data_IF_366815408278
#
_entry.id   IF_366815408278
#
_cell.length_a   1.000
_cell.length_b   1.000
_cell.length_c   1.000
_cell.angle_alpha   90.00
_cell.angle_beta   90.00
_cell.angle_gamma   90.00
#
_symmetry.space_group_name_H-M   'P 1'
#
loop_
_entity.id
_entity.type
_entity.pdbx_description
1 polymer ?
#
# COMPACT_ATOMS: atom_id res chain seq x y z
N UNK A 1 0.68 6.60 54.62
CA UNK A 1 0.51 6.51 53.05
C UNK A 1 0.46 5.35 52.86
N UNK A 2 -1.02 5.20 52.29
CA UNK A 2 -1.53 4.57 50.99
C UNK A 2 -0.85 3.95 49.88
N UNK A 3 -0.67 3.48 49.61
CA UNK A 3 -0.20 2.51 48.17
C UNK A 3 -1.20 3.20 47.18
N UNK A 4 -0.99 3.62 45.87
CA UNK A 4 -1.74 3.34 44.96
C UNK A 4 -2.10 2.76 44.41
N UNK A 5 -3.77 2.48 44.42
CA UNK A 5 -4.75 0.91 43.39
C UNK A 5 -4.08 0.70 42.17
N UNK A 6 -3.61 -0.49 42.26
CA UNK A 6 -3.45 -0.77 41.13
C UNK A 6 -3.90 -0.55 40.11
N UNK A 7 -5.29 0.07 39.58
CA UNK A 7 -6.09 0.35 38.61
C UNK A 7 -5.45 1.68 38.28
N UNK A 8 -5.22 2.93 39.32
CA UNK A 8 -4.74 3.95 39.33
C UNK A 8 -3.46 4.26 38.42
N UNK A 9 -2.49 3.19 39.01
CA UNK A 9 -1.15 3.32 37.98
C UNK A 9 -0.91 2.82 36.59
N UNK A 10 -2.19 1.44 36.37
CA UNK A 10 -2.46 1.36 34.67
C UNK A 10 -2.78 2.94 34.38
N UNK A 11 -3.74 3.38 34.60
CA UNK A 11 -4.58 4.38 34.00
C UNK A 11 -3.43 5.73 33.68
N UNK A 12 -2.48 6.20 35.22
CA UNK A 12 -1.52 6.96 35.33
C UNK A 12 -0.39 6.75 33.82
N UNK A 13 -0.12 5.51 33.60
CA UNK A 13 0.78 5.00 32.95
C UNK A 13 0.32 4.91 31.82
N UNK A 14 -0.53 4.60 30.75
CA UNK A 14 -1.51 4.84 29.87
C UNK A 14 -1.74 6.30 29.62
N UNK A 15 -2.04 7.41 30.51
CA UNK A 15 -1.97 8.53 30.07
C UNK A 15 -0.91 9.23 29.82
N UNK A 16 0.64 9.03 30.90
CA UNK A 16 1.44 9.62 30.15
C UNK A 16 2.33 9.03 28.89
N UNK A 17 1.71 7.51 28.96
CA UNK A 17 2.18 6.97 27.44
C UNK A 17 1.21 7.72 26.34
N UNK A 18 0.31 8.25 26.33
CA UNK A 18 0.00 8.64 24.87
C UNK A 18 -0.05 10.50 25.51
N UNK A 19 0.30 11.09 26.06
CA UNK A 19 0.85 12.14 26.14
C UNK A 19 2.60 12.46 25.90
N UNK A 20 3.29 11.64 25.48
CA UNK A 20 4.97 11.40 25.35
C UNK A 20 4.66 10.83 23.84
N UNK A 21 3.44 10.00 23.25
CA UNK A 21 3.38 9.61 21.89
C UNK A 21 2.40 10.81 20.89
N UNK A 22 1.91 11.64 21.80
CA UNK A 22 1.34 12.87 20.82
C UNK A 22 2.73 13.99 20.86
N UNK A 23 3.22 13.91 21.88
CA UNK A 23 4.29 14.78 21.45
C UNK A 23 5.88 14.58 20.54
N UNK A 24 5.67 12.78 20.29
CA UNK A 24 6.58 12.52 19.49
C UNK A 24 6.09 12.92 17.81
N UNK A 25 4.32 12.65 18.07
CA UNK A 25 3.96 12.29 16.70
C UNK A 25 4.21 14.16 15.97
N UNK A 26 3.80 15.22 17.21
CA UNK A 26 3.83 16.40 16.88
C UNK A 26 5.06 17.09 16.45
N UNK A 27 6.13 16.56 17.09
CA UNK A 27 7.28 16.86 16.85
C UNK A 27 7.92 16.12 15.52
N UNK A 28 7.61 14.87 14.87
CA UNK A 28 8.03 13.99 13.80
C UNK A 28 7.54 14.70 12.98
N UNK A 29 6.11 15.54 12.72
CA UNK A 29 5.49 15.77 11.75
C UNK A 29 6.56 17.64 11.40
N UNK A 30 5.98 18.31 12.21
CA UNK A 30 6.91 19.45 12.56
C UNK A 30 8.74 19.45 11.76
N UNK A 31 9.37 18.12 12.66
CA UNK A 31 10.65 18.06 11.84
C UNK A 31 10.36 17.74 10.56
N UNK A 32 9.28 17.03 10.09
CA UNK A 32 9.32 16.87 8.08
C UNK A 32 9.25 17.89 7.08
N UNK A 33 8.32 18.76 8.18
CA UNK A 33 7.74 20.27 7.61
C UNK A 33 9.09 20.94 7.70
N UNK A 34 10.08 21.04 8.83
CA UNK A 34 11.52 22.20 8.70
C UNK A 34 12.43 21.32 7.37
N UNK A 35 13.11 20.02 7.55
CA UNK A 35 13.38 19.30 7.14
C UNK A 35 13.68 19.00 6.06
N UNK A 36 12.26 19.13 5.02
CA UNK A 36 12.07 19.27 3.58
C UNK A 36 11.16 20.37 3.10
N UNK A 37 11.35 20.25 1.81
CA UNK A 37 10.93 21.71 1.08
C UNK A 37 8.90 21.86 1.42
N UNK A 38 8.48 21.14 2.25
CA UNK A 38 7.20 21.00 2.43
C UNK A 38 6.91 22.35 3.26
N UNK A 39 8.26 22.78 3.85
CA UNK A 39 7.42 24.38 4.25
C UNK A 39 7.58 25.54 3.63
N UNK A 40 7.87 25.30 2.13
CA UNK A 40 7.56 26.22 1.21
C UNK A 40 5.84 26.17 0.72
N UNK A 41 5.84 24.40 0.54
CA UNK A 41 4.15 24.41 0.31
C UNK A 41 3.14 24.75 1.08
N UNK A 42 3.62 24.64 2.47
CA UNK A 42 2.61 25.21 3.74
C UNK A 42 2.50 26.73 3.50
N UNK A 43 3.55 27.64 3.38
CA UNK A 43 3.61 28.80 3.06
C UNK A 43 3.07 29.08 2.21
N UNK A 44 3.51 28.37 0.68
CA UNK A 44 2.56 28.93 -0.39
C UNK A 44 0.80 28.54 -0.33
N UNK A 45 0.41 28.03 0.57
CA UNK A 45 -0.95 27.61 0.40
C UNK A 45 -1.92 28.58 1.59
N UNK A 46 -1.15 28.30 2.97
CA UNK A 46 -1.62 29.16 4.10
C UNK A 46 -1.60 30.57 4.04
N UNK A 47 -0.67 30.84 3.20
CA UNK A 47 -0.60 32.71 2.57
C UNK A 47 -1.19 33.04 1.90
N UNK A 48 -1.97 31.99 0.75
CA UNK A 48 -2.50 32.10 -0.25
C UNK A 48 -4.15 33.45 0.42
N UNK A 49 -4.43 33.03 1.26
CA UNK A 49 -5.95 33.82 1.76
C UNK A 49 -6.35 33.76 3.84
N UNK A 50 -6.34 34.39 4.06
CA UNK A 50 -7.36 34.47 5.78
C UNK A 50 -7.74 32.90 5.86
N UNK A 51 -8.00 32.40 5.14
CA UNK A 51 -8.92 31.24 5.45
C UNK A 51 -8.54 29.94 4.63
N UNK A 52 -7.24 30.07 3.45
CA UNK A 52 -6.97 28.88 3.11
C UNK A 52 -5.98 28.56 3.93
N UNK A 53 -6.00 26.54 4.10
CA UNK A 53 -4.97 25.84 4.83
C UNK A 53 -4.88 24.75 4.48
N UNK A 54 -3.49 23.87 4.19
CA UNK A 54 -3.40 22.75 4.07
C UNK A 54 -2.78 21.98 5.65
N UNK A 55 -2.93 20.42 5.00
CA UNK A 55 -2.59 19.76 5.86
C UNK A 55 -1.82 18.13 5.45
N UNK A 56 -0.77 17.54 5.93
CA UNK A 56 -0.68 16.38 5.75
C UNK A 56 -1.52 15.33 5.86
N UNK A 57 -1.86 14.38 4.97
CA UNK A 57 -2.85 13.51 5.53
C UNK A 57 -3.00 11.96 4.95
N UNK A 58 -3.40 10.79 5.24
CA UNK A 58 -3.79 9.57 5.26
C UNK A 58 -2.04 8.86 4.91
N UNK A 59 -1.64 8.35 4.34
CA UNK A 59 -0.61 7.68 4.11
C UNK A 59 0.54 8.53 5.00
N UNK A 60 0.96 9.54 4.78
CA UNK A 60 2.27 10.08 5.65
C UNK A 60 2.35 10.57 6.92
N UNK A 61 0.96 10.70 7.80
CA UNK A 61 0.40 10.63 9.18
C UNK A 61 0.09 9.23 9.47
N UNK A 62 -0.18 8.20 9.20
CA UNK A 62 -0.43 6.88 9.58
C UNK A 62 0.82 6.70 9.67
N UNK A 63 2.06 6.62 8.54
CA UNK A 63 3.71 6.34 9.26
C UNK A 63 3.83 6.87 9.85
N UNK A 64 3.66 8.31 10.22
CA UNK A 64 4.49 8.76 11.43
C UNK A 64 3.96 8.23 12.78
N UNK A 65 2.57 8.04 12.89
CA UNK A 65 1.69 7.02 13.91
C UNK A 65 2.57 6.56 14.51
N UNK A 66 2.91 5.16 13.34
CA UNK A 66 3.25 4.08 13.56
C UNK A 66 4.73 3.32 13.78
N UNK A 67 5.28 5.02 13.48
CA UNK A 67 7.25 5.07 13.76
C UNK A 67 7.67 4.32 12.48
N UNK A 68 7.19 4.56 11.47
CA UNK A 68 7.49 4.06 9.97
C UNK A 68 8.12 5.19 9.06
N UNK A 69 8.52 4.57 8.39
CA UNK A 69 9.55 5.89 7.40
C UNK A 69 8.26 6.56 6.39
N UNK A 70 8.66 7.76 6.21
CA UNK A 70 7.65 8.45 5.50
C UNK A 70 8.26 8.86 3.91
N UNK A 71 8.08 7.96 2.89
CA UNK A 71 8.45 7.92 1.89
C UNK A 71 7.80 9.57 0.68
N UNK A 72 6.24 9.31 0.75
CA UNK A 72 5.16 9.79 0.46
C UNK A 72 5.07 10.44 1.27
N UNK A 73 4.60 12.19 0.64
CA UNK A 73 4.14 13.04 1.14
C UNK A 73 2.42 13.70 0.52
N UNK A 74 1.81 13.26 1.04
CA UNK A 74 0.34 13.58 0.70
C UNK A 74 -0.68 14.79 1.56
N UNK A 75 -0.56 15.72 0.78
CA UNK A 75 -1.37 17.17 1.52
C UNK A 75 -2.54 17.04 1.13
N UNK A 76 -3.40 17.79 1.98
CA UNK A 76 -4.80 17.99 1.59
C UNK A 76 -5.06 19.45 1.97
N UNK A 77 -5.69 20.49 0.92
CA UNK A 77 -6.05 21.73 1.20
C UNK A 77 -7.83 21.79 1.02
N UNK A 78 -8.12 23.29 1.61
CA UNK A 78 -9.58 23.59 1.30
C UNK A 78 -9.56 24.58 -0.07
N UNK A 79 -8.19 24.76 -0.55
CA UNK A 79 -8.28 25.34 -1.68
C UNK A 79 -8.40 24.95 -3.36
N UNK A 80 -9.46 25.61 -4.52
CA UNK A 80 -9.57 24.51 -5.29
C UNK A 80 -7.97 24.42 -5.87
N UNK A 81 -8.23 23.51 -6.96
CA UNK A 81 -7.29 23.11 -8.04
C UNK A 81 -6.12 24.34 -8.58
N UNK A 82 -7.32 25.05 -9.14
CA UNK A 82 -6.80 26.20 -9.50
C UNK A 82 -6.13 27.51 -8.77
N UNK A 83 -6.94 27.44 -7.63
CA UNK A 83 -6.11 28.53 -6.60
C UNK A 83 -4.77 28.02 -6.00
N UNK A 84 -4.61 26.44 -5.64
CA UNK A 84 -3.36 25.37 -5.35
C UNK A 84 -2.51 26.27 -6.61
N UNK A 85 -2.92 25.88 -8.04
CA UNK A 85 -1.98 26.64 -8.90
C UNK A 85 -1.25 27.89 -8.83
N UNK A 86 -2.47 28.88 -8.86
CA UNK A 86 -1.62 30.20 -8.29
C UNK A 86 -0.87 30.46 -7.52
N UNK A 87 -1.39 29.78 -5.77
CA UNK A 87 -1.12 29.68 -5.11
C UNK A 87 0.83 29.25 -5.30
N UNK A 88 1.23 28.40 -5.52
CA UNK A 88 2.04 27.71 -6.28
C UNK A 88 3.34 28.63 -7.09
N UNK A 89 2.66 29.18 -8.17
CA UNK A 89 2.77 30.00 -9.22
C UNK A 89 3.55 31.63 -8.47
N UNK A 90 3.13 31.55 -7.60
CA UNK A 90 3.67 33.45 -6.53
C UNK A 90 4.83 33.11 -6.25
N UNK A 91 5.16 31.67 -5.64
CA UNK A 91 5.60 31.11 -4.67
C UNK A 91 7.28 30.63 -5.75
N UNK A 92 7.03 30.70 -7.23
CA UNK A 92 7.52 30.34 -7.70
C UNK A 92 8.11 28.74 -7.82
N UNK A 93 7.26 27.99 -7.34
CA UNK A 93 7.26 26.55 -7.15
C UNK A 93 6.60 26.01 -8.19
N UNK A 94 7.44 24.68 -9.00
CA UNK A 94 6.82 23.99 -10.27
C UNK A 94 5.75 23.20 -9.82
N UNK A 95 4.88 22.68 -10.93
CA UNK A 95 3.45 22.04 -10.43
C UNK A 95 3.30 21.18 -11.94
N UNK A 96 3.14 19.84 -11.85
CA UNK A 96 1.74 19.30 -12.87
C UNK A 96 0.81 19.23 -12.11
N UNK A 97 -0.37 19.32 -13.65
CA UNK A 97 -1.33 19.11 -13.87
C UNK A 97 -2.36 17.53 -14.04
N UNK A 98 -1.45 16.85 -13.74
CA UNK A 98 -2.16 15.22 -13.75
C UNK A 98 -3.36 14.63 -13.25
N UNK A 99 -3.64 15.34 -12.27
CA UNK A 99 -4.82 15.21 -11.79
C UNK A 99 -5.90 16.43 -11.85
N UNK A 100 -6.03 17.55 -11.98
CA UNK A 100 -6.63 18.08 -12.21
C UNK A 100 -8.69 18.04 -12.27
N UNK A 101 -8.28 17.30 -12.47
CA UNK A 101 -10.08 16.95 -12.80
C UNK A 101 -10.65 16.08 -11.65
N UNK A 102 -9.49 15.39 -10.64
CA UNK A 102 -10.14 14.85 -9.32
C UNK A 102 -9.09 15.75 -8.49
N UNK A 103 -9.07 16.80 -8.61
CA UNK A 103 -8.63 17.71 -7.54
C UNK A 103 -7.15 17.79 -7.14
N UNK A 104 -6.29 17.24 -7.83
CA UNK A 104 -4.85 16.53 -7.38
C UNK A 104 -3.81 17.39 -8.40
N UNK A 105 -3.13 18.41 -7.52
CA UNK A 105 -1.98 18.80 -8.13
C UNK A 105 -0.60 18.67 -7.66
N UNK A 106 0.66 17.75 -8.26
CA UNK A 106 1.63 17.77 -8.21
C UNK A 106 2.83 18.77 -7.93
N UNK A 107 3.29 19.28 -7.02
CA UNK A 107 4.00 20.47 -6.91
C UNK A 107 5.43 19.54 -6.84
N UNK A 108 6.58 20.20 -7.20
CA UNK A 108 7.65 19.47 -7.72
C UNK A 108 8.67 20.39 -7.11
N UNK A 109 9.55 20.39 -5.83
CA UNK A 109 10.78 21.08 -5.25
C UNK A 109 11.98 19.91 -5.19
N UNK A 110 12.70 20.48 -5.90
CA UNK A 110 14.18 19.95 -5.97
C UNK A 110 13.89 18.33 -6.40
N UNK A 111 13.95 17.34 -6.02
CA UNK A 111 13.73 15.85 -5.94
C UNK A 111 12.71 15.82 -5.49
N UNK A 112 11.54 16.61 -4.57
CA UNK A 112 10.64 15.82 -4.16
C UNK A 112 9.71 16.30 -4.24
N UNK A 113 8.54 15.35 -4.56
CA UNK A 113 7.23 15.50 -4.73
C UNK A 113 6.10 15.66 -4.12
N UNK A 114 5.22 16.29 -4.67
CA UNK A 114 4.01 16.10 -2.94
C UNK A 114 2.68 16.03 -4.00
N UNK A 115 1.89 15.56 -3.59
CA UNK A 115 0.40 15.43 -4.29
C UNK A 115 -0.68 16.04 -3.19
N UNK A 116 -0.93 17.19 -3.87
CA UNK A 116 -1.89 18.36 -3.24
C UNK A 116 -3.19 17.86 -3.59
N UNK A 117 -4.15 17.32 -2.41
CA UNK A 117 -5.89 17.28 -3.37
C UNK A 117 -6.47 18.14 -2.55
N UNK A 118 -7.10 18.67 -3.06
CA UNK A 118 -8.48 19.37 -2.73
C UNK A 118 -9.37 19.03 -2.02
N UNK A 119 -9.66 19.23 -0.73
CA UNK A 119 -10.97 19.05 -0.55
C UNK A 119 -12.06 18.53 -1.11
N UNK A 120 -12.61 17.75 -1.27
CA UNK A 120 -13.95 17.24 -1.96
C UNK A 120 -14.88 16.48 -1.19
N UNK A 121 -16.31 16.23 -1.76
CA UNK A 121 -17.18 14.94 -1.62
C UNK A 121 -17.35 14.40 -3.29
N UNK A 122 -17.39 13.11 -3.21
CA UNK A 122 -17.93 12.15 -4.20
C UNK A 122 -19.51 12.69 -4.25
N UNK A 123 -19.69 12.89 -5.83
CA UNK A 123 -21.49 13.00 -5.92
C UNK A 123 -22.22 12.01 -6.58
N UNK A 124 -21.55 11.11 -7.46
CA UNK A 124 -21.26 9.82 -8.03
C UNK A 124 -19.75 9.17 -7.69
N UNK A 125 -19.99 8.38 -7.72
CA UNK A 125 -18.98 7.26 -7.89
C UNK A 125 -19.34 5.59 -8.80
N UNK A 126 -18.66 5.41 -9.96
CA UNK A 126 -18.30 4.24 -10.77
C UNK A 126 -17.35 3.32 -10.02
N UNK A 127 -16.46 3.37 -9.29
CA UNK A 127 -15.45 2.98 -8.67
C UNK A 127 -13.79 3.47 -9.20
N UNK A 128 -13.80 4.07 -10.17
CA UNK A 128 -13.17 4.78 -10.81
C UNK A 128 -12.96 6.33 -11.61
N UNK A 129 -13.78 6.79 -11.82
CA UNK A 129 -14.48 8.04 -11.74
C UNK A 129 -15.56 8.90 -10.76
N UNK A 130 -14.83 9.83 -9.99
CA UNK A 130 -15.87 9.96 -9.19
C UNK A 130 -16.76 11.83 -9.68
N UNK A 131 -17.72 12.01 -9.86
CA UNK A 131 -18.03 13.23 -10.41
C UNK A 131 -17.70 14.15 -8.52
N UNK A 132 -16.79 15.47 -8.73
CA UNK A 132 -16.61 15.76 -7.06
C UNK A 132 -16.93 16.99 -7.09
N UNK A 133 -17.72 17.36 -6.20
CA UNK A 133 -17.63 18.78 -6.10
C UNK A 133 -16.72 19.08 -4.57
N UNK A 134 -15.77 20.35 -5.39
CA UNK A 134 -14.54 20.92 -3.90
C UNK A 134 -15.77 21.55 -3.21
N UNK A 135 -14.67 21.12 -1.44
CA UNK A 135 -15.39 21.62 -0.13
C UNK A 135 -14.99 22.15 0.34
N UNK A 136 -15.08 22.75 1.51
CA UNK A 136 -14.27 23.71 2.56
C UNK A 136 -13.88 22.70 3.28
N UNK A 137 -14.67 21.68 3.76
CA UNK A 137 -15.15 20.92 5.44
C UNK A 137 -14.37 19.87 5.46
N UNK A 138 -13.36 19.96 5.92
CA UNK A 138 -12.82 18.89 6.45
C UNK A 138 -13.13 17.00 6.96
N UNK A 139 -14.12 17.60 7.38
CA UNK A 139 -15.10 16.64 7.69
C UNK A 139 -15.56 15.93 6.97
N UNK A 140 -16.06 16.65 5.36
CA UNK A 140 -16.98 15.93 4.53
C UNK A 140 -15.08 15.29 3.51
N UNK A 141 -14.74 15.77 3.65
CA UNK A 141 -13.52 14.99 2.77
C UNK A 141 -12.88 14.04 3.67
N UNK A 142 -12.92 13.67 5.17
CA UNK A 142 -12.84 13.25 5.50
C UNK A 142 -13.29 11.41 5.39
N UNK A 143 -14.97 11.93 5.07
CA UNK A 143 -15.72 11.17 5.27
C UNK A 143 -16.04 10.09 4.10
N UNK A 144 -15.80 10.46 3.04
CA UNK A 144 -15.50 10.15 1.54
C UNK A 144 -14.46 9.05 1.51
N UNK A 145 -13.45 8.96 2.49
CA UNK A 145 -11.93 7.73 2.45
C UNK A 145 -12.65 6.67 2.65
N UNK A 146 -11.48 6.21 2.55
CA UNK A 146 -11.85 4.49 2.81
C UNK A 146 -11.99 3.82 4.30
N UNK A 147 -11.20 4.33 5.27
CA UNK A 147 -10.58 3.78 6.31
C UNK A 147 -10.41 4.96 7.72
N UNK A 148 -11.00 4.52 8.62
CA UNK A 148 -11.05 5.86 10.02
C UNK A 148 -9.08 6.33 9.51
N UNK A 149 -8.31 5.01 9.68
CA UNK A 149 -7.00 5.29 9.87
C UNK A 149 -6.33 6.31 8.47
N UNK A 150 -7.30 6.25 7.56
CA UNK A 150 -6.55 7.10 5.90
C UNK A 150 -7.06 8.39 6.30
N UNK A 151 -7.84 8.51 6.84
CA UNK A 151 -8.57 10.14 7.30
C UNK A 151 -7.86 10.99 8.58
N UNK A 152 -6.95 10.98 8.72
CA UNK A 152 -6.14 11.67 9.38
C UNK A 152 -5.43 12.86 9.22
N UNK A 153 -5.60 13.87 9.47
CA UNK A 153 -4.62 15.07 8.64
C UNK A 153 -4.10 15.96 10.19
N UNK A 154 -3.05 16.69 9.85
CA UNK A 154 -1.75 17.40 10.80
C UNK A 154 -1.75 18.12 10.05
N UNK A 155 -1.66 19.74 10.57
CA UNK A 155 -0.76 20.83 10.45
C UNK A 155 0.75 20.94 10.37
N UNK A 156 0.86 21.52 9.71
CA UNK A 156 2.68 21.86 9.72
C UNK A 156 3.50 21.88 11.65
N UNK A 157 2.39 21.97 12.42
CA UNK A 157 3.10 21.88 13.75
C UNK A 157 2.49 20.50 14.32
N UNK A 158 2.08 19.52 13.55
CA UNK A 158 1.72 18.63 13.82
C UNK A 158 0.46 17.90 15.03
N UNK A 159 -0.12 19.05 14.96
CA UNK A 159 -1.58 18.80 15.69
C UNK A 159 -2.71 17.77 14.60
N UNK A 160 -3.25 17.51 15.02
CA UNK A 160 -3.92 16.26 14.27
C UNK A 160 -4.85 16.58 14.17
N UNK A 161 -6.11 16.42 13.11
CA UNK A 161 -7.48 16.61 13.02
C UNK A 161 -7.84 15.42 12.70
N UNK A 162 -8.92 14.62 13.67
CA UNK A 162 -8.81 13.52 13.60
C UNK A 162 -10.37 12.44 13.73
N UNK A 163 -11.59 13.39 12.84
CA UNK A 163 -12.99 12.97 12.93
C UNK A 163 -13.64 11.97 13.33
N UNK A 164 -12.64 10.84 12.70
CA UNK A 164 -13.34 9.22 12.77
C UNK A 164 -12.20 8.66 14.19
N UNK A 165 -11.71 8.77 14.87
CA UNK A 165 -10.55 8.13 15.78
C UNK A 165 -9.49 7.59 15.20
N UNK A 166 -9.25 7.64 13.74
CA UNK A 166 -8.31 6.99 13.08
C UNK A 166 -7.59 6.34 13.83
N UNK A 167 -6.60 7.60 14.45
CA UNK A 167 -5.28 7.37 15.36
C UNK A 167 -5.81 5.87 16.55
N UNK A 168 -6.93 6.48 16.92
CA UNK A 168 -7.36 5.49 18.06
C UNK A 168 -7.33 3.59 17.35
N UNK A 169 -7.97 3.95 16.48
CA UNK A 169 -7.77 2.30 15.63
C UNK A 169 -6.79 2.02 15.58
N UNK A 170 -5.64 2.94 14.91
CA UNK A 170 -4.47 2.20 14.21
C UNK A 170 -3.80 1.79 15.22
N UNK A 171 -3.54 3.25 16.78
CA UNK A 171 -3.30 2.41 18.11
C UNK A 171 -3.16 0.82 18.52
N UNK A 172 -4.93 0.71 18.35
CA UNK A 172 -5.18 -0.73 19.24
C UNK A 172 -5.39 -1.66 17.84
N UNK A 173 -4.74 -0.87 16.50
CA UNK A 173 -4.93 -2.49 15.69
C UNK A 173 -6.23 -2.95 14.60
N UNK A 174 -6.99 -1.30 15.12
CA UNK A 174 -8.67 -1.53 13.94
C UNK A 174 -8.40 -1.33 12.66
N UNK A 175 -8.79 -2.06 12.03
CA UNK A 175 -9.44 -1.73 10.43
C UNK A 175 -10.85 -1.26 10.09
N UNK A 176 -11.43 -0.25 10.14
CA UNK A 176 -12.63 0.34 10.27
C UNK A 176 -12.95 0.79 8.92
N UNK A 177 -14.27 0.40 8.89
CA UNK A 177 -14.55 1.15 7.45
C UNK A 177 -14.74 2.73 7.97
N UNK A 178 -15.07 4.16 7.02
CA UNK A 178 -15.59 4.90 7.25
C UNK A 178 -16.88 4.71 6.76
N UNK A 179 -18.51 4.95 7.67
CA UNK A 179 -19.47 4.42 7.65
C UNK A 179 -20.23 2.86 7.69
N UNK A 180 -20.84 2.87 6.16
CA UNK A 180 -21.38 1.77 6.04
C UNK A 180 -20.62 1.03 5.74
N UNK A 181 -19.53 -0.34 5.93
CA UNK A 181 -18.61 -1.01 5.05
C UNK A 181 -19.18 -2.15 3.94
N UNK A 182 -20.50 -2.25 3.52
CA UNK A 182 -20.76 -2.61 2.68
C UNK A 182 -21.15 -1.43 1.41
N UNK A 183 -22.01 -0.39 1.56
CA UNK A 183 -21.71 0.67 0.83
C UNK A 183 -20.44 1.36 0.16
N UNK A 184 -19.12 0.92 0.96
CA UNK A 184 -17.72 1.53 0.40
C UNK A 184 -17.37 0.45 -0.49
N UNK A 185 -17.86 -0.77 -0.07
CA UNK A 185 -17.20 -1.75 -1.13
C UNK A 185 -18.00 -1.35 -2.37
N UNK A 186 -19.05 -1.52 -2.15
CA UNK A 186 -20.11 -0.95 -3.27
C UNK A 186 -19.63 0.14 -4.34
N UNK A 187 -19.18 1.03 -3.57
CA UNK A 187 -18.73 2.19 -4.45
C UNK A 187 -17.12 1.85 -5.15
N UNK A 188 -16.58 1.10 -4.83
CA UNK A 188 -15.14 0.60 -4.71
C UNK A 188 -14.78 -0.98 -4.67
N UNK A 189 -15.01 -1.81 -5.19
CA UNK A 189 -14.92 -3.42 -4.94
C UNK A 189 -12.80 -3.08 -4.43
N UNK A 190 -12.02 -2.24 -4.94
CA UNK A 190 -10.69 -2.28 -4.62
C UNK A 190 -10.54 -2.53 -2.92
N UNK A 191 -11.60 -1.89 -2.62
CA UNK A 191 -11.57 -1.53 -1.31
C UNK A 191 -10.95 -2.91 -0.42
N UNK A 192 -12.00 -4.31 -1.15
CA UNK A 192 -11.30 -5.44 -0.58
C UNK A 192 -9.81 -5.69 0.23
N UNK A 193 -9.06 -5.80 -1.36
CA UNK A 193 -7.84 -5.85 -1.32
C UNK A 193 -7.08 -4.73 -0.43
N UNK A 194 -7.87 -3.52 -0.43
CA UNK A 194 -7.04 -2.28 0.23
C UNK A 194 -7.32 -2.89 1.53
N UNK A 195 -8.44 -3.41 1.99
CA UNK A 195 -8.86 -3.64 3.59
C UNK A 195 -7.78 -4.71 3.98
N UNK A 196 -7.88 -6.20 3.06
CA UNK A 196 -6.53 -7.08 3.67
C UNK A 196 -5.55 -6.22 3.61
N UNK A 197 -4.80 -5.54 2.90
CA UNK A 197 -3.73 -5.00 2.67
C UNK A 197 -3.32 -4.16 4.22
N UNK A 198 -4.09 -3.22 4.93
CA UNK A 198 -4.42 -2.67 5.75
C UNK A 198 -4.83 -3.81 7.26
N UNK A 199 -5.02 -4.70 6.97
CA UNK A 199 -5.43 -5.58 7.97
C UNK A 199 -4.36 -6.31 8.19
N UNK A 200 -3.42 -6.96 7.20
CA UNK A 200 -2.36 -7.51 7.39
C UNK A 200 -0.88 -6.59 7.91
N UNK A 201 -1.12 -5.73 7.24
CA UNK A 201 0.28 -4.70 7.96
C UNK A 201 -0.31 -3.90 9.58
N UNK A 202 -1.59 -3.73 10.40
CA UNK A 202 -1.56 -2.89 11.36
C UNK A 202 -2.54 -3.83 12.31
N UNK A 203 -3.50 -4.70 12.11
CA UNK A 203 -4.21 -5.15 12.60
C UNK A 203 -3.46 -6.30 13.65
N UNK A 204 -4.05 -6.68 14.99
CA UNK A 204 -3.68 -7.43 15.72
C UNK A 204 -4.46 -8.35 16.73
N UNK A 205 -5.60 -8.96 15.79
CA UNK A 205 -6.88 -9.13 15.83
C UNK A 205 -7.43 -10.30 14.75
N UNK A 206 -8.07 -10.92 14.97
CA UNK A 206 -8.61 -11.87 13.95
C UNK A 206 -9.59 -10.95 13.07
N UNK A 207 -9.77 -11.51 11.91
CA UNK A 207 -11.12 -10.48 11.18
C UNK A 207 -12.44 -9.96 12.08
N UNK A 208 -13.08 -8.83 12.14
CA UNK A 208 -14.81 -9.20 12.16
C UNK A 208 -15.24 -10.34 11.09
N UNK A 209 -16.17 -11.03 11.89
CA UNK A 209 -16.79 -11.95 11.30
C UNK A 209 -17.77 -11.16 9.79
N UNK A 210 -18.25 -10.08 10.42
CA UNK A 210 -19.24 -9.11 9.52
C UNK A 210 -18.53 -8.96 8.39
N UNK A 211 -17.23 -8.17 8.83
CA UNK A 211 -17.01 -7.63 7.66
C UNK A 211 -16.15 -8.78 6.60
N UNK A 212 -16.04 -10.20 7.07
CA UNK A 212 -16.16 -11.16 6.21
C UNK A 212 -16.98 -11.61 5.05
N UNK A 213 -18.36 -11.31 5.99
CA UNK A 213 -19.46 -11.90 5.43
C UNK A 213 -19.83 -10.79 4.10
N UNK A 214 -19.28 -9.54 4.48
CA UNK A 214 -19.36 -8.51 3.74
C UNK A 214 -18.66 -8.44 2.21
N UNK A 215 -17.33 -8.64 2.87
CA UNK A 215 -16.44 -9.03 1.70
C UNK A 215 -16.69 -9.99 0.77
N UNK A 216 -17.05 -11.30 1.26
CA UNK A 216 -17.75 -12.73 0.39
C UNK A 216 -18.67 -12.53 -0.18
N UNK A 217 -19.98 -11.63 -0.14
CA UNK A 217 -21.22 -10.97 -0.49
C UNK A 217 -20.11 -10.37 -1.84
N UNK A 218 -19.85 -9.80 -1.96
CA UNK A 218 -19.25 -8.44 -2.97
C UNK A 218 -17.98 -8.72 -3.30
N UNK A 219 -17.38 -10.16 -3.39
CA UNK A 219 -16.37 -10.69 -3.79
C UNK A 219 -16.61 -10.43 -5.50
N UNK A 220 -17.45 -10.66 -6.24
CA UNK A 220 -17.54 -10.53 -7.71
C UNK A 220 -17.29 -9.53 -8.00
N UNK A 221 -18.00 -8.29 -7.40
CA UNK A 221 -17.57 -6.89 -7.67
C UNK A 221 -15.89 -6.69 -8.44
N UNK A 222 -15.54 -7.61 -7.85
CA UNK A 222 -13.51 -7.24 -7.96
C UNK A 222 -13.66 -7.30 -9.90
N UNK A 223 -14.00 -7.85 -10.50
CA UNK A 223 -14.18 -8.30 -11.98
C UNK A 223 -14.51 -7.21 -12.64
N UNK A 224 -14.57 -6.00 -11.70
CA UNK A 224 -14.92 -4.61 -12.56
C UNK A 224 -13.51 -3.78 -12.50
N UNK A 225 -12.60 -4.28 -11.82
CA UNK A 225 -11.60 -3.25 -11.37
C UNK A 225 -10.59 -3.53 -12.24
N UNK A 226 -9.85 -2.31 -12.84
CA UNK A 226 -9.22 -2.44 -13.54
C UNK A 226 -7.65 -3.47 -13.13
N UNK A 227 -6.83 -4.74 -13.71
CA UNK A 227 -5.96 -5.09 -14.16
C UNK A 227 -4.58 -4.25 -13.14
N UNK A 228 -4.54 -2.93 -13.54
CA UNK A 228 -3.22 -2.44 -12.79
C UNK A 228 -3.92 -2.31 -11.52
N UNK A 229 -4.94 -1.43 -11.16
CA UNK A 229 -5.07 -1.21 -9.87
C UNK A 229 -5.19 -2.32 -8.96
N UNK A 230 -5.50 -3.85 -9.50
CA UNK A 230 -5.77 -5.22 -8.95
C UNK A 230 -3.91 -5.62 -8.08
N UNK A 231 -3.27 -5.65 -9.32
CA UNK A 231 -1.53 -5.68 -9.66
C UNK A 231 -0.90 -4.69 -8.45
N UNK A 232 -1.63 -3.40 -8.55
CA UNK A 232 -0.84 -2.67 -7.59
C UNK A 232 -0.86 -2.41 -6.32
N UNK A 233 -2.31 -3.06 -5.75
CA UNK A 233 -3.12 -3.58 -4.30
C UNK A 233 -2.06 -5.47 -4.13
N UNK A 234 -1.96 -6.13 -5.24
CA UNK A 234 -1.39 -7.46 -4.97
C UNK A 234 0.04 -7.27 -4.53
N UNK A 235 0.81 -6.17 -4.98
CA UNK A 235 2.13 -5.80 -5.02
C UNK A 235 2.60 -5.61 -3.42
N UNK A 236 1.29 -4.69 -3.40
CA UNK A 236 1.66 -3.53 -1.96
C UNK A 236 1.47 -5.07 -0.64
N UNK A 237 0.37 -5.34 -1.38
CA UNK A 237 -0.30 -7.00 -0.01
C UNK A 237 1.22 -7.61 0.25
N UNK A 238 2.07 -8.14 -1.16
CA UNK A 238 3.05 -8.92 -0.65
C UNK A 238 4.65 -8.58 -0.62
N UNK A 239 4.50 -7.08 -0.44
CA UNK A 239 5.58 -6.40 -0.26
C UNK A 239 5.74 -6.68 1.21
N UNK A 240 7.29 -6.92 1.45
CA UNK A 240 7.96 -6.76 2.68
C UNK A 240 7.51 -8.57 3.54
N UNK A 241 7.07 -8.08 4.89
CA UNK A 241 6.43 -8.92 5.40
C UNK A 241 5.31 -9.30 5.25
N UNK A 242 4.40 -8.60 4.22
CA UNK A 242 2.84 -8.87 3.70
C UNK A 242 2.67 -10.26 3.67
N UNK A 243 3.48 -11.24 2.58
CA UNK A 243 3.28 -12.26 2.20
C UNK A 243 2.95 -12.98 3.32
N UNK A 244 4.05 -13.14 4.18
CA UNK A 244 4.25 -13.90 5.06
C UNK A 244 3.09 -13.85 6.81
N UNK A 245 2.66 -12.81 6.95
CA UNK A 245 1.10 -12.48 7.03
C UNK A 245 0.06 -12.79 6.39
N UNK A 246 -0.30 -12.71 5.18
CA UNK A 246 -0.90 -13.43 4.41
C UNK A 246 -1.09 -15.14 4.35
N UNK A 247 0.28 -15.28 4.75
CA UNK A 247 0.14 -17.21 4.75
C UNK A 247 -0.35 -17.56 6.03
N UNK A 248 -0.19 -16.82 7.37
CA UNK A 248 -0.50 -17.32 8.29
C UNK A 248 -1.92 -16.69 8.88
N UNK A 249 -2.81 -16.02 7.62
CA UNK A 249 -4.06 -15.76 8.11
C UNK A 249 -4.79 -16.62 7.01
N UNK A 250 -5.57 -17.65 7.17
CA UNK A 250 -6.36 -18.50 6.74
C UNK A 250 -7.24 -17.50 5.74
N UNK A 251 -8.42 -16.69 6.66
CA UNK A 251 -8.99 -16.07 6.05
C UNK A 251 -8.71 -15.08 5.08
N UNK A 252 -7.62 -13.92 5.01
CA UNK A 252 -6.99 -13.37 4.13
C UNK A 252 -6.48 -14.29 2.66
N UNK A 253 -5.83 -15.47 3.23
CA UNK A 253 -5.59 -16.29 1.94
C UNK A 253 -6.38 -16.62 1.40
N UNK A 254 -7.55 -16.92 1.93
CA UNK A 254 -8.98 -17.52 1.25
C UNK A 254 -9.27 -16.39 -0.09
N UNK A 255 -9.42 -15.74 0.64
CA UNK A 255 -9.68 -14.30 -0.40
C UNK A 255 -8.98 -14.01 -1.30
N UNK A 256 -7.53 -14.14 -0.78
CA UNK A 256 -7.07 -13.94 -1.95
C UNK A 256 -6.57 -14.82 -2.88
N UNK A 257 -6.70 -16.18 -2.34
CA UNK A 257 -6.85 -17.58 -3.46
C UNK A 257 -8.30 -17.05 -4.50
N UNK A 258 -9.46 -16.97 -4.20
CA UNK A 258 -10.77 -16.22 -4.79
C UNK A 258 -10.07 -14.96 -6.12
N UNK A 259 -9.94 -14.22 -5.13
CA UNK A 259 -9.45 -12.78 -5.85
C UNK A 259 -8.42 -13.11 -7.37
N UNK A 260 -7.52 -13.92 -6.50
CA UNK A 260 -6.18 -14.32 -7.75
C UNK A 260 -5.76 -15.69 -7.72
N UNK A 261 -6.74 -17.03 -8.61
CA UNK A 261 -6.67 -18.15 -8.16
C UNK A 261 -5.76 -18.62 -9.55
N UNK A 262 -4.91 -17.89 -9.65
CA UNK A 262 -3.72 -17.78 -10.86
C UNK A 262 -2.64 -17.89 -10.02
N UNK A 263 -2.43 -17.91 -8.59
CA UNK A 263 -1.87 -18.21 -7.75
C UNK A 263 -1.51 -19.05 -7.51
N UNK A 264 -0.88 -20.26 -8.06
CA UNK A 264 -1.44 -21.84 -7.72
C UNK A 264 -0.20 -22.48 -6.54
N UNK A 265 0.85 -21.55 -6.16
CA UNK A 265 1.85 -21.65 -5.85
C UNK A 265 1.49 -21.16 -4.08
N UNK A 266 0.95 -20.37 -4.22
CA UNK A 266 1.01 -19.63 -2.77
C UNK A 266 1.11 -20.50 -1.91
N UNK A 267 0.91 -21.33 -1.48
CA UNK A 267 0.55 -22.06 -0.04
C UNK A 267 1.63 -22.92 -0.02
N UNK A 268 3.07 -22.99 -1.45
CA UNK A 268 4.12 -23.75 -1.13
C UNK A 268 5.12 -22.87 -0.10
N UNK A 269 4.63 -21.65 -0.56
CA UNK A 269 5.28 -20.89 0.71
C UNK A 269 5.18 -20.86 1.85
N UNK A 270 4.76 -22.01 2.32
CA UNK A 270 4.76 -21.95 3.78
C UNK A 270 5.58 -22.77 4.23
N UNK A 271 6.38 -23.31 3.72
CA UNK A 271 7.64 -24.25 3.75
C UNK A 271 8.88 -24.13 2.04
N UNK A 272 9.90 -23.57 2.70
CA UNK A 272 10.84 -23.23 1.79
C UNK A 272 12.30 -23.56 2.29
N UNK A 273 12.98 -24.13 1.10
CA UNK A 273 14.66 -24.30 1.90
C UNK A 273 15.17 -23.36 2.49
N UNK A 274 16.35 -23.72 2.88
CA UNK A 274 17.27 -22.31 3.61
C UNK A 274 17.59 -21.55 2.89
N UNK A 275 18.00 -21.35 1.99
CA UNK A 275 18.19 -20.18 0.82
C UNK A 275 17.24 -19.34 0.42
N UNK A 276 15.91 -20.23 0.06
CA UNK A 276 14.92 -19.21 -0.04
C UNK A 276 14.46 -18.31 1.30
N UNK A 277 14.38 -19.21 2.43
CA UNK A 277 14.14 -18.53 3.82
C UNK A 277 15.07 -17.09 3.61
N UNK A 278 16.28 -17.45 3.70
CA UNK A 278 17.09 -16.34 3.59
C UNK A 278 17.15 -14.98 2.32
N UNK A 279 16.73 -15.30 1.48
CA UNK A 279 16.59 -14.63 0.23
C UNK A 279 15.01 -14.19 0.41
N UNK A 280 14.00 -14.55 0.58
CA UNK A 280 12.74 -14.15 0.39
C UNK A 280 12.22 -12.91 0.55
N UNK A 281 13.07 -12.01 1.42
CA UNK A 281 12.35 -10.58 1.24
C UNK A 281 13.86 -10.30 0.12
N UNK A 282 14.37 -10.41 0.16
CA UNK A 282 15.33 -9.67 -1.45
C UNK A 282 14.75 -9.20 -2.59
N UNK A 283 14.17 -10.92 -2.73
CA UNK A 283 13.42 -10.59 -4.13
C UNK A 283 12.30 -9.76 -4.65
N UNK A 284 12.28 -9.46 -5.77
CA UNK A 284 11.53 -8.32 -6.61
C UNK A 284 9.95 -9.11 -6.87
N UNK A 285 9.07 -7.74 -6.76
CA UNK A 285 7.59 -8.63 -7.53
C UNK A 285 7.61 -9.32 -8.54
N UNK A 286 8.10 -9.12 -9.78
CA UNK A 286 8.22 -10.44 -11.20
C UNK A 286 8.63 -11.41 -10.42
N UNK A 287 9.84 -11.67 -10.28
CA UNK A 287 10.21 -12.88 -9.68
C UNK A 287 9.17 -13.70 -8.65
N UNK A 288 8.92 -12.90 -7.46
CA UNK A 288 7.73 -13.47 -6.75
C UNK A 288 6.45 -13.88 -7.55
N UNK A 289 6.01 -13.37 -8.20
CA UNK A 289 4.99 -13.56 -9.22
C UNK A 289 5.48 -14.70 -10.03
N UNK A 290 5.93 -15.06 -10.50
CA UNK A 290 6.82 -15.99 -11.33
C UNK A 290 6.55 -17.47 -10.11
N UNK A 291 7.39 -17.39 -9.26
CA UNK A 291 7.05 -18.51 -8.13
C UNK A 291 5.85 -18.61 -7.98
N UNK A 292 4.71 -17.47 -8.05
CA UNK A 292 3.46 -17.90 -7.25
C UNK A 292 2.69 -18.68 -8.44
N UNK A 293 3.02 -18.47 -9.86
CA UNK A 293 2.15 -18.60 -11.48
C UNK A 293 2.81 -19.71 -11.90
N UNK A 294 3.78 -20.19 -11.93
CA UNK A 294 4.48 -20.87 -12.44
C UNK A 294 4.39 -22.26 -12.49
N UNK A 295 3.40 -22.84 -12.93
CA UNK A 295 3.46 -24.73 -12.43
C UNK A 295 3.36 -25.58 -13.44
N UNK A 296 4.07 -24.97 -14.74
CA UNK A 296 4.00 -25.89 -15.85
C UNK A 296 2.74 -26.16 -16.44
N UNK A 297 1.99 -25.45 -16.91
CA UNK A 297 0.65 -25.36 -17.18
C UNK A 297 0.70 -23.94 -18.21
N UNK A 298 -0.47 -23.56 -18.71
CA UNK A 298 -0.90 -22.18 -19.03
C UNK A 298 -1.13 -21.09 -17.93
N UNK A 299 -1.26 -21.35 -16.74
CA UNK A 299 -1.51 -20.36 -16.20
C UNK A 299 -0.93 -19.57 -15.71
N UNK A 300 0.66 -19.34 -16.42
CA UNK A 300 1.17 -17.90 -16.03
C UNK A 300 1.01 -17.48 -17.49
N UNK A 301 0.67 -17.56 -18.52
CA UNK A 301 0.47 -17.26 -19.82
C UNK A 301 -0.58 -16.65 -19.72
N UNK A 302 -2.25 -16.79 -19.11
CA UNK A 302 -3.21 -16.89 -18.92
C UNK A 302 -2.83 -15.40 -17.73
N UNK A 303 -1.94 -15.64 -16.84
CA UNK A 303 -2.13 -14.16 -15.93
C UNK A 303 -1.63 -13.14 -16.60
N UNK A 304 -0.55 -13.08 -17.49
CA UNK A 304 -0.18 -12.47 -18.18
C UNK A 304 -0.33 -11.80 -19.15
N UNK A 305 -1.46 -12.18 -19.92
CA UNK A 305 -2.67 -11.98 -20.09
C UNK A 305 -4.08 -10.95 -19.05
N UNK A 306 -4.34 -11.56 -18.61
CA UNK A 306 -5.61 -11.02 -17.48
C UNK A 306 -4.87 -9.60 -16.61
N UNK A 307 -3.36 -10.20 -16.75
CA UNK A 307 -3.43 -8.40 -15.75
C UNK A 307 -2.38 -7.12 -16.53
N UNK A 308 -2.05 -7.74 -17.64
CA UNK A 308 -1.58 -6.60 -18.86
C UNK A 308 -0.30 -6.31 -18.21
N UNK A 309 0.46 -7.44 -17.87
CA UNK A 309 1.59 -6.67 -17.41
C UNK A 309 2.51 -6.24 -18.35
N UNK A 310 3.37 -5.76 -17.94
CA UNK A 310 4.51 -4.61 -19.18
C UNK A 310 5.82 -5.87 -19.92
N UNK A 311 5.57 -5.52 -21.33
CA UNK A 311 6.39 -6.49 -22.36
C UNK A 311 7.43 -7.07 -21.41
N UNK A 312 8.25 -6.28 -20.57
CA UNK A 312 9.84 -6.59 -20.11
C UNK A 312 9.27 -7.45 -19.04
N UNK A 313 8.20 -7.05 -18.11
CA UNK A 313 8.25 -7.98 -16.85
C UNK A 313 7.77 -9.35 -17.74
N UNK A 314 6.92 -9.55 -18.88
CA UNK A 314 6.30 -10.41 -19.71
C UNK A 314 6.99 -11.22 -20.17
N UNK A 315 8.23 -10.69 -20.70
CA UNK A 315 9.58 -11.20 -21.54
C UNK A 315 10.68 -12.33 -20.13
N UNK A 316 10.80 -11.64 -18.90
CA UNK A 316 10.95 -12.05 -17.91
C UNK A 316 10.50 -13.30 -17.07
N UNK A 317 9.18 -13.52 -17.17
CA UNK A 317 8.42 -14.44 -16.95
C UNK A 317 8.56 -15.57 -17.57
N UNK A 318 8.26 -15.31 -18.77
CA UNK A 318 8.00 -16.06 -19.91
C UNK A 318 8.80 -16.82 -19.95
N UNK A 319 10.37 -16.33 -20.10
CA UNK A 319 12.00 -16.77 -19.82
C UNK A 319 11.68 -17.89 -18.67
N UNK A 320 11.63 -17.34 -17.39
CA UNK A 320 11.06 -18.60 -16.04
C UNK A 320 10.38 -19.70 -16.61
N UNK A 321 9.48 -19.54 -17.12
CA UNK A 321 8.16 -20.42 -17.54
C UNK A 321 8.75 -21.34 -18.55
N UNK A 322 9.51 -21.03 -19.60
CA UNK A 322 10.41 -22.16 -21.01
C UNK A 322 10.98 -22.91 -19.91
N UNK A 323 12.30 -22.27 -19.33
CA UNK A 323 13.19 -23.08 -18.47
C UNK A 323 12.26 -24.11 -17.48
N UNK A 324 11.36 -23.23 -16.77
CA UNK A 324 10.71 -24.69 -16.48
C UNK A 324 9.99 -25.38 -17.22
N UNK A 325 9.58 -25.28 -18.00
CA UNK A 325 8.49 -27.03 -18.37
C UNK A 325 9.63 -27.46 -19.17
N UNK A 326 10.96 -26.60 -20.11
CA UNK A 326 11.53 -28.08 -20.96
C UNK A 326 12.13 -28.94 -19.85
N UNK A 327 11.79 -29.21 -18.53
CA UNK A 327 12.70 -29.78 -17.78
C UNK A 327 14.52 -30.21 -17.71
N UNK A 328 14.79 -28.71 -18.02
CA UNK A 328 16.44 -28.29 -18.61
C UNK A 328 17.69 -29.50 -17.45
N UNK A 329 18.10 -30.32 -18.19
CA UNK A 329 19.06 -30.97 -17.55
C UNK A 329 20.51 -30.95 -16.73
N UNK A 330 21.11 -31.36 -16.43
CA UNK A 330 22.43 -30.57 -16.08
C UNK A 330 22.95 -30.04 -16.75
N UNK A 331 23.32 -30.56 -17.62
CA UNK A 331 24.03 -29.90 -18.92
C UNK A 331 23.47 -28.35 -19.59
N UNK A 332 22.23 -28.16 -19.34
CA UNK A 332 21.94 -26.53 -19.59
C UNK A 332 22.34 -25.55 -18.51
N UNK A 333 23.13 -26.44 -17.66
CA UNK A 333 23.54 -25.12 -16.50
C UNK A 333 25.36 -25.61 -16.43
N UNK A 334 25.91 -25.87 -17.54
CA UNK A 334 27.53 -25.62 -17.88
C UNK A 334 27.89 -24.41 -18.40
N UNK A 335 29.03 -24.10 -17.69
CA UNK A 335 29.29 -22.81 -17.65
C UNK A 335 29.61 -21.97 -19.34
N UNK A 336 29.56 -22.84 -20.22
CA UNK A 336 29.47 -22.69 -22.13
C UNK A 336 27.73 -22.15 -22.16
N UNK A 337 26.68 -22.84 -21.75
CA UNK A 337 25.98 -22.75 -22.02
C UNK A 337 25.13 -21.77 -20.90
N UNK A 338 25.43 -21.22 -19.79
CA UNK A 338 25.01 -20.26 -19.23
C UNK A 338 26.04 -18.93 -20.03
N UNK A 339 27.07 -18.85 -20.35
CA UNK A 339 27.57 -17.74 -20.84
C UNK A 339 26.54 -17.61 -22.01
N UNK A 340 26.35 -18.49 -22.91
CA UNK A 340 25.61 -17.96 -24.43
C UNK A 340 24.20 -17.45 -23.90
N UNK A 341 23.63 -18.62 -22.65
CA UNK A 341 22.39 -17.45 -22.13
C UNK A 341 22.62 -16.47 -21.91
N UNK A 342 23.69 -16.27 -20.60
CA UNK A 342 24.16 -14.89 -20.43
C UNK A 342 23.64 -13.39 -21.97
N UNK A 343 24.68 -13.80 -22.31
CA UNK A 343 24.86 -13.05 -23.85
C UNK A 343 23.24 -12.81 -24.44
N UNK A 344 22.75 -13.85 -25.02
CA UNK A 344 21.26 -13.39 -25.13
C UNK A 344 20.45 -12.64 -24.82
N UNK A 345 20.31 -12.84 -23.16
CA UNK A 345 18.85 -12.41 -22.12
C UNK A 345 20.15 -11.81 -21.11
N UNK A 346 21.25 -11.50 -20.92
CA UNK A 346 21.61 -10.72 -20.07
C UNK A 346 21.76 -11.14 -18.38
N UNK A 347 22.06 -10.98 -17.41
CA UNK A 347 22.57 -11.24 -16.40
C UNK A 347 21.32 -11.84 -15.22
N UNK A 348 20.34 -10.85 -15.39
CA UNK A 348 19.41 -10.69 -14.32
C UNK A 348 18.67 -12.08 -14.88
N UNK A 349 18.31 -12.61 -16.57
CA UNK A 349 17.78 -13.66 -16.84
C UNK A 349 18.22 -14.78 -16.21
N UNK A 350 19.74 -15.22 -16.19
CA UNK A 350 20.65 -16.31 -15.32
C UNK A 350 20.59 -16.17 -14.35
N UNK A 351 20.14 -15.46 -13.42
CA UNK A 351 20.01 -15.31 -12.08
C UNK A 351 18.56 -15.69 -11.90
N UNK A 352 17.82 -15.39 -12.35
CA UNK A 352 16.52 -15.42 -12.12
C UNK A 352 15.82 -17.17 -12.25
N UNK A 353 16.91 -17.84 -13.05
CA UNK A 353 16.20 -18.87 -13.52
C UNK A 353 17.22 -20.03 -12.70
N UNK A 354 18.70 -19.12 -12.29
CA UNK A 354 18.80 -20.15 -11.02
C UNK A 354 18.01 -20.14 -10.09
N UNK A 355 17.76 -19.07 -9.71
CA UNK A 355 17.17 -18.85 -8.19
C UNK A 355 15.91 -19.53 -8.02
N UNK A 356 15.13 -19.63 -9.72
CA UNK A 356 13.98 -20.16 -9.47
C UNK A 356 13.84 -21.91 -9.37
N UNK A 357 15.00 -22.19 -9.67
CA UNK A 357 15.29 -23.57 -9.76
C UNK A 357 15.82 -23.93 -8.06
N UNK A 358 16.49 -23.15 -7.40
CA UNK A 358 16.54 -23.20 -6.23
C UNK A 358 15.79 -22.84 -4.92
N UNK A 359 15.17 -21.72 -5.09
CA UNK A 359 13.40 -22.12 -4.49
C UNK A 359 12.48 -22.98 -4.68
N UNK A 360 12.81 -23.68 -5.61
CA UNK A 360 11.61 -25.38 -6.19
C UNK A 360 12.62 -26.34 -5.65
N UNK A 361 13.86 -26.41 -5.28
CA UNK A 361 14.53 -27.87 -5.22
C UNK A 361 13.99 -28.70 -3.61
N UNK A 362 13.98 -29.34 -4.63
CA UNK A 362 13.21 -30.54 -2.76
C UNK A 362 14.28 -30.75 -1.92
N UNK A 363 15.19 -29.91 -1.96
CA UNK A 363 16.33 -30.15 -0.49
C UNK A 363 15.97 -29.25 0.67
N UNK A 364 16.15 -30.10 2.15
CA UNK A 364 15.83 -29.93 3.26
C UNK A 364 14.89 -28.69 3.32
N UNK A 365 13.59 -28.55 3.38
CA UNK A 365 12.71 -27.38 3.40
C UNK A 365 12.76 -27.13 4.78
N UNK A 366 12.60 -25.89 5.01
CA UNK A 366 12.67 -25.10 6.46
C UNK A 366 11.15 -24.74 6.43
N UNK A 367 10.73 -24.77 7.85
CA UNK A 367 9.02 -23.88 8.14
C UNK A 367 9.80 -22.29 7.57
N UNK A 368 8.85 -21.87 7.32
CA UNK A 368 9.08 -20.23 6.70
C UNK A 368 7.93 -19.46 8.17
N UNK A 369 6.99 -19.57 8.69
CA UNK A 369 6.12 -19.67 9.49
C UNK A 369 6.13 -20.66 10.42
#
# INVERSE_FOLDING_TARGET
MLAPQPFMKNFLDKFFSRSKNLDYISQKLKQITLTTPANKIFEAINNFSEKSEIRYVGGCVRKVIKKENVDDIDLATNLTPLEVCEALKNKQISYYETGIEHGTITAIIDEYKYEITSLRKDVSTDGRHAEVEFSLDWKEDASRRDFTINSIYADSDGNLFDPFNGKKDLEEGYINFIGNAEKRIQEDYLRILRYLRFYLNYSNYKHQSQIIKIIKKNIDGISNISSERLIGELKKITSSNGLLKLLKDQESLELIEIIFPQLKNIKNFKKLNSYAVENFLKIDFIFLISLLVIDGTDNADYFLYKFKISKKDQKRLKLIDHFYREKVTLNTYTEKNLNKFFYFNGRQAVIDIINFKIFNSNTVKKKLI
#
